data_IF_289536119095
#
_entry.id   IF_289536119095
#
_cell.length_a   1.000
_cell.length_b   1.000
_cell.length_c   1.000
_cell.angle_alpha   90.00
_cell.angle_beta   90.00
_cell.angle_gamma   90.00
#
_symmetry.space_group_name_H-M   'P 1'
#
loop_
_entity.id
_entity.type
_entity.pdbx_description
1 polymer ?
#
# COMPACT_ATOMS: atom_id res chain seq x y z
N UNK A 1 -16.16 9.68 18.03
CA UNK A 1 -16.34 9.71 16.61
C UNK A 1 -16.19 8.14 16.25
N UNK A 2 -17.09 7.75 15.61
CA UNK A 2 -17.61 6.39 14.99
C UNK A 2 -16.43 5.48 14.54
N UNK A 3 -15.96 4.51 14.89
CA UNK A 3 -15.00 3.97 14.05
C UNK A 3 -15.30 3.15 12.63
N UNK A 4 -16.10 3.57 12.36
CA UNK A 4 -17.00 2.48 10.85
C UNK A 4 -17.15 3.47 9.95
N UNK A 5 -17.44 5.03 10.36
CA UNK A 5 -17.35 6.14 9.81
C UNK A 5 -16.17 6.23 9.26
N UNK A 6 -15.09 6.21 10.00
CA UNK A 6 -13.86 6.38 9.85
C UNK A 6 -13.05 5.67 8.76
N UNK A 7 -13.34 3.97 8.62
CA UNK A 7 -13.28 3.12 8.12
C UNK A 7 -13.75 3.63 6.72
N UNK A 8 -15.20 3.53 6.28
CA UNK A 8 -15.56 3.90 5.08
C UNK A 8 -15.42 5.01 4.40
N UNK A 9 -15.00 6.40 5.38
CA UNK A 9 -14.56 7.36 4.41
C UNK A 9 -12.97 6.94 4.36
N UNK A 10 -12.11 6.24 5.18
CA UNK A 10 -10.36 6.40 4.75
C UNK A 10 -10.52 5.14 3.37
N UNK A 11 -11.21 4.38 3.67
CA UNK A 11 -11.01 2.71 2.67
C UNK A 11 -11.43 3.55 0.85
N UNK A 12 -12.24 4.09 1.28
CA UNK A 12 -13.29 4.81 -0.17
C UNK A 12 -12.23 6.01 -0.82
N UNK A 13 -11.50 6.54 0.07
CA UNK A 13 -10.72 7.64 -0.78
C UNK A 13 -9.99 7.91 -1.70
N UNK A 14 -9.19 6.52 -1.64
CA UNK A 14 -8.16 6.29 -3.25
C UNK A 14 -6.65 6.61 -2.54
N UNK A 15 -5.95 7.67 -3.39
CA UNK A 15 -5.15 8.42 -2.92
C UNK A 15 -5.46 9.75 -2.98
N UNK A 16 -4.93 10.41 -1.52
CA UNK A 16 -5.51 11.25 -0.97
C UNK A 16 -4.95 12.40 -1.65
N UNK A 17 -5.18 14.20 -1.33
CA UNK A 17 -4.69 15.04 -2.45
C UNK A 17 -3.59 15.74 -1.38
N UNK A 18 -3.82 15.52 -0.51
CA UNK A 18 -2.72 16.27 0.77
C UNK A 18 -1.92 14.21 0.91
N UNK A 19 -0.31 15.05 0.12
CA UNK A 19 0.48 14.31 1.10
C UNK A 19 0.56 13.72 2.51
N UNK A 20 -0.12 12.24 2.63
CA UNK A 20 -0.24 12.08 4.35
C UNK A 20 1.13 11.77 5.16
N UNK A 21 0.86 11.93 6.80
CA UNK A 21 1.87 11.88 7.33
C UNK A 21 2.34 10.64 6.85
N UNK A 22 4.21 10.30 6.98
CA UNK A 22 4.48 8.68 6.81
C UNK A 22 4.10 7.55 8.30
N UNK A 23 3.70 7.14 8.15
CA UNK A 23 2.86 5.42 9.44
C UNK A 23 4.11 5.34 9.94
N UNK A 24 3.55 4.83 11.30
CA UNK A 24 4.57 4.48 11.85
C UNK A 24 4.95 3.32 11.13
N UNK A 25 6.38 2.98 11.68
CA UNK A 25 6.84 1.38 11.37
C UNK A 25 6.79 0.61 13.42
N UNK A 26 6.20 -0.22 13.02
CA UNK A 26 6.03 -1.25 13.84
C UNK A 26 7.06 -2.11 14.17
N UNK A 27 8.00 -1.97 14.68
CA UNK A 27 9.16 -3.28 14.72
C UNK A 27 8.65 -4.43 15.13
N UNK A 28 7.58 -4.74 15.56
CA UNK A 28 6.93 -6.43 15.77
C UNK A 28 6.58 -6.87 14.27
N UNK A 29 6.17 -6.36 13.52
CA UNK A 29 6.15 -6.87 12.06
C UNK A 29 7.11 -7.31 11.37
N UNK A 30 6.90 -8.44 10.92
CA UNK A 30 7.29 -8.92 9.84
C UNK A 30 7.69 -8.43 8.69
N UNK A 31 9.12 -8.07 8.50
CA UNK A 31 9.20 -7.22 6.92
C UNK A 31 10.00 -8.52 6.38
N UNK A 32 9.67 -8.42 4.98
CA UNK A 32 10.77 -8.95 3.61
C UNK A 32 11.51 -8.49 3.34
N UNK A 33 12.60 -9.55 3.17
CA UNK A 33 14.09 -9.26 3.02
C UNK A 33 14.38 -8.37 1.82
N UNK A 34 15.50 -7.44 1.58
CA UNK A 34 15.76 -6.50 0.82
C UNK A 34 15.83 -7.47 -0.41
N UNK A 35 15.36 -6.70 -1.66
CA UNK A 35 15.94 -7.34 -3.16
C UNK A 35 17.02 -6.81 -3.57
N UNK A 36 17.81 -7.85 -3.74
CA UNK A 36 19.21 -7.35 -4.41
C UNK A 36 19.16 -6.62 -5.96
N UNK A 37 19.48 -5.35 -5.28
CA UNK A 37 19.43 -3.80 -6.80
C UNK A 37 20.57 -4.82 -8.15
N UNK A 38 19.73 -5.05 -8.79
CA UNK A 38 20.09 -5.08 -10.23
C UNK A 38 19.88 -4.43 -11.17
N UNK A 39 18.98 -3.34 -10.96
CA UNK A 39 18.90 -2.27 -11.70
C UNK A 39 19.83 -0.99 -12.57
N UNK A 40 20.05 -1.35 -13.10
CA UNK A 40 21.06 0.26 -14.16
C UNK A 40 20.75 1.36 -13.33
N UNK A 41 21.42 2.31 -13.68
CA UNK A 41 21.20 3.53 -13.34
C UNK A 41 19.68 4.46 -14.32
N UNK A 42 19.35 3.60 -15.64
CA UNK A 42 18.48 4.00 -16.52
C UNK A 42 17.19 3.43 -15.94
N UNK A 43 17.68 2.10 -15.54
CA UNK A 43 16.49 1.63 -14.89
C UNK A 43 15.98 1.63 -13.80
N UNK A 44 16.92 2.32 -12.66
CA UNK A 44 16.36 2.96 -11.66
C UNK A 44 15.03 4.29 -11.96
N UNK A 45 16.08 5.13 -12.76
CA UNK A 45 15.06 6.24 -13.14
C UNK A 45 13.71 6.09 -13.92
N UNK A 46 13.73 4.58 -14.50
CA UNK A 46 12.37 4.65 -15.31
C UNK A 46 11.39 4.10 -13.96
N UNK A 47 12.30 3.17 -13.38
CA UNK A 47 11.43 3.14 -11.45
C UNK A 47 10.82 3.69 -11.24
N UNK A 48 11.71 4.96 -10.89
CA UNK A 48 11.30 6.21 -10.31
C UNK A 48 9.98 6.64 -10.85
N UNK A 49 10.11 7.02 -12.31
CA UNK A 49 8.95 7.39 -12.71
C UNK A 49 7.65 6.41 -13.25
N UNK A 50 7.71 5.25 -13.26
CA UNK A 50 6.71 4.62 -13.33
C UNK A 50 6.04 4.52 -11.66
N UNK A 51 6.93 4.54 -10.81
CA UNK A 51 6.22 4.86 -9.59
C UNK A 51 5.55 6.36 -9.08
N UNK A 52 5.71 7.60 -9.47
CA UNK A 52 5.81 8.67 -9.70
C UNK A 52 4.33 8.98 -10.72
N UNK A 53 4.20 8.13 -11.53
CA UNK A 53 2.96 8.33 -12.59
C UNK A 53 1.27 8.22 -12.03
N UNK A 54 1.31 7.51 -10.27
CA UNK A 54 0.21 7.66 -9.59
C UNK A 54 -0.17 8.81 -9.14
N UNK A 55 0.74 9.65 -8.95
CA UNK A 55 0.70 11.48 -8.79
C UNK A 55 0.87 11.76 -9.28
N UNK A 56 -0.04 13.71 -8.80
CA UNK A 56 0.20 14.99 -9.37
C UNK A 56 1.87 15.40 -9.71
N UNK A 57 1.96 16.04 -10.63
CA UNK A 57 3.61 16.52 -10.74
C UNK A 57 3.96 17.47 -9.12
N UNK A 58 3.03 18.12 -8.55
CA UNK A 58 3.54 18.77 -7.66
C UNK A 58 3.63 18.19 -5.97
N UNK A 59 3.16 16.97 -5.93
CA UNK A 59 3.73 16.02 -5.12
C UNK A 59 5.37 15.00 -5.28
N UNK A 60 5.80 15.78 -6.60
CA UNK A 60 6.32 14.84 -7.36
C UNK A 60 8.48 15.02 -6.71
N UNK A 61 8.57 16.68 -5.94
CA UNK A 61 9.44 16.81 -5.22
C UNK A 61 9.61 16.06 -4.31
N UNK A 62 8.36 16.21 -3.08
CA UNK A 62 8.31 15.14 -1.89
C UNK A 62 8.69 13.57 -2.13
N UNK A 63 8.09 12.88 -3.17
CA UNK A 63 7.92 11.63 -2.97
C UNK A 63 8.97 11.31 -3.71
N UNK A 64 9.49 11.60 -4.97
CA UNK A 64 10.57 10.96 -5.83
C UNK A 64 12.02 10.85 -4.81
N UNK A 65 12.57 11.48 -4.27
CA UNK A 65 13.28 10.95 -3.11
C UNK A 65 12.99 9.97 -2.02
N UNK A 66 11.76 10.03 -1.39
CA UNK A 66 11.24 8.56 -1.11
C UNK A 66 10.91 7.42 -1.55
N UNK A 67 10.83 7.38 -2.56
CA UNK A 67 10.92 6.24 -3.43
C UNK A 67 12.29 5.65 -3.96
N UNK A 68 13.02 6.85 -3.98
CA UNK A 68 14.36 6.49 -4.48
C UNK A 68 15.21 5.66 -3.19
N UNK A 69 14.48 5.98 -2.24
CA UNK A 69 15.40 5.57 -1.56
C UNK A 69 14.25 4.53 -0.69
N UNK A 70 13.51 3.84 -0.81
CA UNK A 70 12.50 2.77 -0.90
C UNK A 70 13.25 1.56 -1.78
N UNK A 71 13.79 2.34 -2.97
CA UNK A 71 13.97 1.65 -3.95
C UNK A 71 16.03 1.12 -3.72
N UNK A 72 16.07 1.51 -3.19
CA UNK A 72 17.90 1.59 -2.68
C UNK A 72 18.10 0.42 -1.45
N UNK A 73 17.32 0.68 -0.22
CA UNK A 73 17.00 -0.48 0.53
C UNK A 73 16.11 -1.19 1.06
N UNK A 74 15.41 -1.44 0.15
CA UNK A 74 13.98 -2.82 0.19
C UNK A 74 14.59 -3.12 -1.50
N UNK A 75 15.34 -2.34 -2.76
CA UNK A 75 15.26 -2.96 -3.85
C UNK A 75 13.59 -3.22 -4.53
N UNK A 76 12.78 -2.27 -4.05
CA UNK A 76 11.31 -1.98 -4.29
C UNK A 76 10.83 -0.93 -3.71
N UNK A 77 9.94 -0.36 -4.59
CA UNK A 77 9.21 0.71 -4.16
C UNK A 77 7.97 0.46 -4.08
N UNK A 78 7.45 0.15 -2.27
CA UNK A 78 6.36 -0.34 -1.72
C UNK A 78 5.12 1.40 -1.80
N UNK A 79 5.81 1.87 -1.69
CA UNK A 79 4.90 3.90 -1.19
C UNK A 79 4.70 3.33 0.58
N UNK A 80 5.47 3.67 1.20
CA UNK A 80 4.90 2.81 2.30
C UNK A 80 4.30 4.22 3.11
N UNK A 81 4.04 5.24 2.95
CA UNK A 81 3.44 6.51 2.89
C UNK A 81 2.07 6.43 3.30
N UNK A 82 1.71 5.62 2.06
CA UNK A 82 0.31 5.38 1.35
C UNK A 82 -0.41 4.49 1.99
N UNK A 83 0.31 3.75 2.95
CA UNK A 83 -0.18 2.53 3.65
C UNK A 83 -1.51 3.38 4.50
N UNK A 84 -2.68 3.00 4.16
CA UNK A 84 -3.83 2.88 5.64
C UNK A 84 -3.35 3.05 7.26
N UNK A 85 -4.08 3.94 7.96
CA UNK A 85 -4.00 3.98 9.09
C UNK A 85 -5.20 2.86 9.87
N UNK A 86 -6.03 3.14 9.36
CA UNK A 86 -6.89 1.66 9.57
C UNK A 86 -6.76 0.46 10.08
N UNK A 87 -6.97 -0.37 11.14
CA UNK A 87 -6.82 -1.88 10.81
C UNK A 87 -6.92 -2.66 9.69
N UNK A 88 -5.97 -3.08 9.06
CA UNK A 88 -5.99 -4.30 7.85
C UNK A 88 -6.38 -5.47 8.60
N UNK A 89 -7.98 -5.74 8.49
CA UNK A 89 -8.26 -7.41 8.37
C UNK A 89 -9.79 -6.59 7.67
N UNK A 90 -10.29 -8.68 7.79
CA UNK A 90 -11.13 -8.68 7.13
C UNK A 90 -11.94 -8.27 8.11
N UNK A 91 -13.44 -7.53 7.55
CA UNK A 91 -14.50 -6.86 8.27
C UNK A 91 -15.80 -7.31 7.61
N UNK A 92 -16.66 -7.27 8.87
CA UNK A 92 -18.28 -8.08 7.84
C UNK A 92 -18.70 -6.99 6.40
N UNK A 93 -19.44 -7.67 5.51
CA UNK A 93 -19.42 -7.27 4.18
C UNK A 93 -20.29 -6.15 4.13
N UNK A 94 -21.19 -5.82 4.65
CA UNK A 94 -21.97 -4.62 5.04
C UNK A 94 -21.09 -2.78 5.34
N UNK A 95 -19.78 -3.23 5.72
CA UNK A 95 -19.32 -2.32 6.63
C UNK A 95 -18.31 -1.91 5.48
N UNK A 96 -18.04 -2.49 3.94
CA UNK A 96 -17.66 -1.73 3.06
C UNK A 96 -18.44 -1.16 2.22
N UNK A 97 -17.88 0.20 1.91
CA UNK A 97 -18.69 1.29 1.34
C UNK A 97 -19.08 0.89 -0.63
N UNK A 98 -18.87 -0.07 -0.51
CA UNK A 98 -19.17 -0.82 -2.06
C UNK A 98 -20.97 -1.00 -2.36
N UNK A 99 -20.95 0.06 -4.11
CA UNK A 99 -22.13 -0.38 -4.61
C UNK A 99 -22.56 -1.47 -4.83
N UNK A 100 -21.88 -3.13 -4.84
CA UNK A 100 -22.14 -4.03 -5.31
C UNK A 100 -21.75 -5.38 -4.27
N UNK A 101 -22.72 -5.83 -3.89
CA UNK A 101 -21.85 -6.91 -2.92
C UNK A 101 -20.38 -7.65 -3.26
N UNK A 102 -20.61 -7.90 -4.41
CA UNK A 102 -19.56 -8.62 -5.05
C UNK A 102 -18.01 -7.90 -4.76
N UNK A 103 -18.12 -6.56 -4.94
CA UNK A 103 -16.93 -5.66 -5.02
C UNK A 103 -16.84 -5.81 -3.33
N UNK A 104 -17.40 -5.40 -2.44
CA UNK A 104 -17.10 -5.59 -0.91
C UNK A 104 -17.01 -7.32 -0.89
N UNK A 105 -17.42 -7.88 -1.31
CA UNK A 105 -16.79 -9.22 -1.34
C UNK A 105 -15.11 -9.12 -1.50
N UNK A 106 -14.93 -8.94 -2.72
CA UNK A 106 -13.28 -8.39 -3.16
C UNK A 106 -12.55 -7.88 -2.19
N UNK A 107 -13.01 -6.42 -1.66
CA UNK A 107 -12.25 -5.78 -0.88
C UNK A 107 -12.19 -6.89 0.56
N UNK A 108 -13.10 -7.14 1.03
CA UNK A 108 -12.83 -8.30 2.25
C UNK A 108 -11.91 -9.39 2.10
N UNK A 109 -11.73 -9.81 0.92
CA UNK A 109 -10.80 -10.88 0.50
C UNK A 109 -9.28 -10.24 0.58
N UNK A 110 -9.44 -8.98 0.07
CA UNK A 110 -8.17 -8.29 -0.08
C UNK A 110 -7.53 -7.99 1.12
N UNK A 111 -8.55 -7.43 2.24
CA UNK A 111 -7.85 -7.00 3.65
C UNK A 111 -7.25 -8.13 3.91
N UNK A 112 -8.18 -9.84 3.88
CA UNK A 112 -7.64 -10.85 4.69
C UNK A 112 -6.59 -11.12 3.98
N UNK A 113 -5.94 -11.20 2.48
CA UNK A 113 -4.80 -11.38 2.39
C UNK A 113 -3.96 -10.53 3.11
N UNK A 114 -4.08 -9.44 3.23
CA UNK A 114 -3.15 -7.94 4.19
C UNK A 114 -3.51 -7.86 5.53
N UNK A 115 -4.20 -8.70 6.18
CA UNK A 115 -4.08 -8.51 7.32
C UNK A 115 -2.76 -9.51 8.18
N UNK A 116 -2.23 -8.34 9.39
CA UNK A 116 -0.72 -8.65 9.73
C UNK A 116 -0.81 -10.36 10.62
N UNK A 117 -1.64 -10.89 10.96
CA UNK A 117 -2.36 -12.46 11.59
C UNK A 117 -2.54 -13.42 10.57
N UNK A 118 -2.35 -12.87 9.40
CA UNK A 118 -2.84 -13.66 7.80
C UNK A 118 -1.40 -13.47 7.25
N UNK A 119 -0.79 -12.39 6.55
CA UNK A 119 0.31 -12.01 6.09
C UNK A 119 1.77 -12.16 6.39
N UNK A 120 2.81 -13.09 5.65
CA UNK A 120 4.13 -12.92 6.16
C UNK A 120 4.76 -11.75 6.37
N UNK A 121 4.23 -10.90 5.52
CA UNK A 121 5.26 -9.61 5.11
C UNK A 121 4.26 -8.18 5.01
N UNK A 122 3.02 -8.19 5.71
CA UNK A 122 2.06 -7.24 5.51
C UNK A 122 2.49 -5.97 5.07
N UNK A 123 3.20 -4.84 5.62
CA UNK A 123 4.07 -4.18 5.33
C UNK A 123 4.45 -4.08 3.68
N UNK A 124 4.60 -4.99 3.41
CA UNK A 124 5.18 -4.97 1.72
C UNK A 124 4.03 -6.01 1.31
N UNK A 125 2.83 -6.12 1.61
CA UNK A 125 1.90 -6.27 0.73
C UNK A 125 1.78 -8.30 0.37
N UNK A 126 2.61 -8.96 0.83
CA UNK A 126 2.91 -10.21 0.74
C UNK A 126 2.60 -11.34 1.48
N UNK A 127 1.67 -11.90 1.16
CA UNK A 127 0.80 -12.73 1.78
C UNK A 127 1.46 -14.37 2.04
N UNK A 128 2.27 -14.91 1.06
CA UNK A 128 2.92 -15.99 1.34
C UNK A 128 4.37 -16.25 0.37
N UNK A 129 5.01 -16.95 0.63
CA UNK A 129 6.30 -17.68 -0.26
C UNK A 129 7.42 -16.52 -0.25
N UNK A 130 7.27 -15.27 0.50
CA UNK A 130 8.18 -14.41 0.49
C UNK A 130 7.99 -13.77 -0.69
N UNK A 131 7.23 -13.73 -1.79
CA UNK A 131 7.42 -13.24 -3.51
C UNK A 131 5.67 -12.94 -3.53
N UNK A 132 4.66 -13.94 -2.50
CA UNK A 132 3.10 -14.38 -3.10
C UNK A 132 2.87 -12.42 -2.71
N UNK A 133 2.65 -11.53 -3.21
CA UNK A 133 2.29 -10.13 -3.31
C UNK A 133 1.21 -9.95 -3.76
N UNK A 134 -0.18 -9.20 -2.65
CA UNK A 134 -1.38 -8.93 -3.57
C UNK A 134 -1.27 -7.82 -4.33
N UNK A 135 -0.54 -6.98 -4.27
CA UNK A 135 -0.02 -5.53 -4.85
C UNK A 135 1.12 -5.30 -5.17
N UNK A 136 2.12 -5.11 -6.12
CA UNK A 136 3.39 -4.01 -6.09
C UNK A 136 3.32 -2.79 -5.29
N UNK A 137 2.59 -1.95 -5.03
CA UNK A 137 2.80 -0.86 -4.31
C UNK A 137 1.29 -0.65 -3.09
N UNK A 138 1.07 0.18 -1.97
CA UNK A 138 0.45 1.01 -1.86
C UNK A 138 -1.04 1.82 -2.13
N UNK A 139 0.02 2.34 -3.70
CA UNK A 139 -0.92 3.05 -4.19
C UNK A 139 -2.00 2.59 -5.74
N UNK A 140 -1.57 1.24 -5.48
CA UNK A 140 -2.60 0.36 -6.70
C UNK A 140 -3.45 -0.36 -5.69
N UNK A 141 -3.31 -0.71 -4.10
CA UNK A 141 -3.79 -1.05 -3.09
C UNK A 141 -5.03 0.18 -2.97
N UNK A 142 -4.47 1.07 -2.30
CA UNK A 142 -6.17 2.85 -2.40
C UNK A 142 -6.43 2.77 -3.65
N UNK A 143 -6.32 2.23 -4.82
CA UNK A 143 -7.01 3.21 -6.11
C UNK A 143 -8.07 1.71 -6.34
N UNK A 144 -7.41 0.31 -5.83
CA UNK A 144 -8.31 -1.03 -5.94
C UNK A 144 -9.57 -0.62 -4.99
N UNK A 145 -9.41 -0.37 -3.99
CA UNK A 145 -10.45 -0.13 -2.91
C UNK A 145 -11.04 1.04 -2.95
N UNK A 146 -11.16 2.00 -3.92
CA UNK A 146 -12.10 3.00 -4.46
C UNK A 146 -13.08 3.09 -4.99
#
# INVERSE_FOLDING_TARGET
>A
MNPDFEFRKQVSEGLPEALPDPPPMDPGISRAPARTLVLSPVEKELALRNALRYFPAHQHAVLAPEFARELEERGRIYMYRFRPAYEMRARPIDDYPARSRKAAAIMLMIQNNLDPAVAQHPYELITYGGNGAVFQNWAQYRLAMR
#
